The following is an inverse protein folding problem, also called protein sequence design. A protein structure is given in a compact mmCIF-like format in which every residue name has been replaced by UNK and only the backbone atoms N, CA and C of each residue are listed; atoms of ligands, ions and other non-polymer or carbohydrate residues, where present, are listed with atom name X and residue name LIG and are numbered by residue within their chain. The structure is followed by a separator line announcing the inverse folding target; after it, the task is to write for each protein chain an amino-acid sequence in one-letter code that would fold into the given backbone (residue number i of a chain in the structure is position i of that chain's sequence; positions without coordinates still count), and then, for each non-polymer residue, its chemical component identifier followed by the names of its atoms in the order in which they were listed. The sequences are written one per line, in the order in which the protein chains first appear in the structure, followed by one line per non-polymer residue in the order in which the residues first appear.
data_IF_846837103777
#
_entry.id   IF_846837103777
#
_cell.length_a   1.000
_cell.length_b   1.000
_cell.length_c   1.000
_cell.angle_alpha   90.00
_cell.angle_beta   90.00
_cell.angle_gamma   90.00
#
_symmetry.space_group_name_H-M   'P 1'
#
loop_
_entity.id
_entity.type
_entity.pdbx_description
1 polymer ?
#
# COMPACT_ATOMS: atom_id res chain seq x y z
N UNK A 1 6.47 -7.11 18.58
CA UNK A 1 5.88 -6.21 17.65
C UNK A 1 4.81 -5.17 17.93
N UNK A 2 4.29 -6.40 18.58
CA UNK A 2 2.36 -5.35 18.04
C UNK A 2 1.92 -4.38 19.57
N UNK A 3 2.65 -4.38 20.17
CA UNK A 3 2.11 -3.31 21.77
C UNK A 3 2.80 -2.05 21.32
N UNK A 4 3.74 -1.87 20.71
CA UNK A 4 4.29 -0.67 20.17
C UNK A 4 3.48 0.18 19.21
N UNK A 5 3.38 -0.87 18.16
CA UNK A 5 2.53 0.21 17.22
C UNK A 5 0.76 0.58 17.28
N UNK A 6 0.14 -0.36 18.31
CA UNK A 6 -1.08 0.28 18.36
C UNK A 6 -0.83 1.41 19.90
N UNK A 7 0.45 1.30 20.43
CA UNK A 7 0.88 2.72 21.51
C UNK A 7 1.03 4.13 20.31
N UNK A 8 1.86 4.04 19.19
CA UNK A 8 2.09 4.74 18.27
C UNK A 8 0.79 5.19 17.43
N UNK A 9 0.52 4.23 17.27
CA UNK A 9 -1.51 4.96 16.44
C UNK A 9 -2.01 5.63 17.12
N UNK A 10 -2.15 5.04 18.54
CA UNK A 10 -2.89 6.03 19.40
C UNK A 10 -2.45 7.59 19.95
N UNK A 11 -0.99 7.29 19.92
CA UNK A 11 -0.82 8.94 20.09
C UNK A 11 -0.70 9.22 19.28
N UNK A 12 -0.48 9.10 18.25
CA UNK A 12 -0.04 10.23 16.64
C UNK A 12 -1.39 10.93 16.16
N UNK A 13 -2.63 10.61 16.85
CA UNK A 13 -3.73 11.01 16.57
C UNK A 13 -3.65 10.92 14.69
N UNK A 14 -3.21 10.58 14.06
CA UNK A 14 -3.29 10.23 12.89
C UNK A 14 -4.85 10.25 11.93
N UNK A 15 -5.22 11.14 11.16
CA UNK A 15 -6.69 11.16 10.48
C UNK A 15 -6.75 10.36 8.79
N UNK A 16 -5.55 9.50 9.33
CA UNK A 16 -6.04 8.54 7.95
C UNK A 16 -5.81 7.22 8.76
N UNK A 17 -6.25 6.02 7.66
CA UNK A 17 -6.43 4.52 7.80
C UNK A 17 -4.66 3.98 8.39
N UNK A 18 -4.59 3.39 9.50
CA UNK A 18 -3.46 3.20 9.82
C UNK A 18 -3.54 1.34 9.58
N UNK A 19 -2.58 1.02 8.86
CA UNK A 19 -2.31 -1.04 9.08
C UNK A 19 -1.86 -1.15 9.89
N UNK A 20 -2.04 -2.22 11.01
CA UNK A 20 -1.74 -2.40 12.16
C UNK A 20 -1.05 -4.02 11.48
N UNK A 21 0.95 -4.26 11.83
CA UNK A 21 1.23 -5.37 11.79
C UNK A 21 0.76 -6.87 12.05
N UNK A 22 -0.41 -7.15 11.23
CA UNK A 22 -0.71 -8.64 11.38
C UNK A 22 0.22 -9.96 11.30
N UNK A 23 -0.24 -10.88 11.64
CA UNK A 23 0.77 -11.87 10.76
C UNK A 23 0.52 -12.34 9.63
N UNK A 24 -0.94 -11.92 8.74
CA UNK A 24 -1.08 -12.47 7.43
C UNK A 24 -0.27 -10.92 7.02
N UNK A 25 -0.45 -10.01 7.14
CA UNK A 25 0.21 -8.52 7.07
C UNK A 25 2.02 -9.14 6.68
N UNK A 26 2.55 -9.69 7.62
CA UNK A 26 3.64 -9.71 7.92
C UNK A 26 4.45 -10.87 6.59
N UNK A 27 3.99 -11.88 6.73
CA UNK A 27 3.87 -12.98 5.58
C UNK A 27 3.63 -12.25 3.84
N UNK A 28 3.03 -11.25 3.81
CA UNK A 28 2.51 -10.90 2.45
C UNK A 28 4.03 -9.37 2.47
N UNK A 29 4.16 -8.55 3.06
CA UNK A 29 5.44 -7.93 3.25
C UNK A 29 7.04 -8.88 3.34
N UNK A 30 6.99 -9.64 3.79
CA UNK A 30 8.38 -10.77 3.32
C UNK A 30 8.45 -11.23 1.50
N UNK A 31 7.55 -10.85 1.04
CA UNK A 31 7.54 -11.04 -0.57
C UNK A 31 7.91 -9.60 -1.41
N UNK A 32 8.39 -8.39 -0.28
CA UNK A 32 8.78 -7.06 -0.74
C UNK A 32 10.54 -7.23 -0.59
N UNK A 33 10.78 -6.66 -1.67
CA UNK A 33 12.37 -7.05 -2.07
C UNK A 33 12.90 -5.98 -1.89
N UNK A 34 12.31 -4.78 -1.79
CA UNK A 34 13.22 -3.21 -1.67
C UNK A 34 11.93 -2.16 -0.53
N UNK A 35 12.42 -1.25 -0.36
CA UNK A 35 11.76 -0.26 0.09
C UNK A 35 12.13 1.19 0.04
N UNK A 36 11.35 2.42 -0.07
CA UNK A 36 9.93 2.13 0.39
C UNK A 36 8.95 1.33 -0.85
N UNK A 37 8.26 0.84 -0.48
CA UNK A 37 7.25 -0.15 -1.80
C UNK A 37 5.47 0.43 -1.93
N UNK A 38 5.35 0.60 -3.03
CA UNK A 38 3.59 1.26 -3.13
C UNK A 38 2.43 0.14 -3.85
N UNK A 39 1.75 -0.36 -3.29
CA UNK A 39 1.21 -1.20 -3.56
C UNK A 39 -0.17 -0.71 -3.92
N UNK A 40 -1.16 -0.99 -5.04
CA UNK A 40 -2.25 -0.42 -4.75
C UNK A 40 -3.27 -1.73 -4.76
N UNK A 41 -4.50 -1.53 -4.04
CA UNK A 41 -5.45 -2.72 -4.06
C UNK A 41 -6.74 -2.01 -4.45
N UNK A 42 -7.93 -2.72 -5.02
CA UNK A 42 -9.31 -2.87 -4.72
C UNK A 42 -10.05 -2.99 -3.49
N UNK A 43 -11.23 -2.28 -3.40
CA UNK A 43 -12.25 -2.56 -2.26
C UNK A 43 -12.26 -3.98 -2.38
N UNK A 44 -12.05 -4.67 -2.78
CA UNK A 44 -12.02 -6.40 -2.74
C UNK A 44 -10.45 -7.01 -2.48
N UNK A 45 -9.80 -6.26 -2.15
CA UNK A 45 -8.49 -6.83 -1.70
C UNK A 45 -7.53 -6.80 -2.74
N UNK A 46 -7.91 -7.32 -4.39
CA UNK A 46 -7.42 -7.34 -5.33
C UNK A 46 -5.77 -6.24 -5.19
N UNK A 47 -4.49 -7.12 -6.05
CA UNK A 47 -3.32 -6.27 -6.47
C UNK A 47 -3.87 -5.40 -7.75
N UNK A 48 -3.91 -4.08 -8.08
CA UNK A 48 -4.10 -3.74 -9.14
C UNK A 48 -2.85 -3.09 -9.88
N UNK A 49 -2.37 -3.40 -10.72
CA UNK A 49 -1.32 -3.65 -11.42
C UNK A 49 0.18 -4.20 -10.83
N UNK A 50 1.62 -3.55 -11.30
CA UNK A 50 2.58 -3.77 -10.33
C UNK A 50 2.89 -2.41 -9.11
N UNK A 51 4.07 -2.80 -8.39
CA UNK A 51 3.74 -2.11 -6.96
C UNK A 51 5.45 -0.90 -7.79
N UNK A 52 4.79 -0.25 -7.13
CA UNK A 52 6.29 1.33 -7.63
C UNK A 52 7.14 0.81 -6.12
N UNK A 53 8.32 0.70 -6.69
CA UNK A 53 9.59 0.73 -5.53
C UNK A 53 10.26 1.80 -5.60
N UNK A 54 10.93 2.40 -4.36
CA UNK A 54 11.43 3.91 -4.64
C UNK A 54 10.56 5.00 -3.71
N UNK A 55 11.30 6.01 -3.21
CA UNK A 55 10.37 7.12 -3.07
C UNK A 55 10.22 8.04 -4.22
N UNK A 56 9.42 7.50 -5.48
CA UNK A 56 8.86 7.71 -6.22
C UNK A 56 7.34 8.40 -5.96
N UNK A 57 7.10 9.71 -5.89
CA UNK A 57 5.79 9.98 -5.78
C UNK A 57 4.73 10.69 -7.23
N UNK A 58 5.91 11.21 -8.03
CA UNK A 58 5.30 11.41 -9.81
C UNK A 58 4.71 9.70 -10.13
N UNK A 59 5.53 9.44 -9.81
CA UNK A 59 4.83 7.29 -10.23
C UNK A 59 3.85 6.92 -9.68
N UNK A 60 3.78 6.90 -8.20
CA UNK A 60 2.31 6.32 -7.65
C UNK A 60 1.35 7.20 -7.84
N UNK A 61 1.22 8.47 -8.32
CA UNK A 61 0.12 9.58 -8.44
C UNK A 61 -0.39 9.51 -10.14
N UNK A 62 0.58 8.85 -10.56
CA UNK A 62 0.28 8.86 -12.22
C UNK A 62 0.04 7.56 -11.96
N UNK A 63 -0.21 6.17 -11.53
CA UNK A 63 -0.56 5.18 -11.80
C UNK A 63 -2.23 5.33 -10.66
N UNK A 64 -2.48 5.94 -9.74
CA UNK A 64 -3.49 6.38 -8.83
C UNK A 64 -4.54 6.99 -10.44
N UNK A 65 -4.07 8.06 -11.28
CA UNK A 65 -4.85 8.74 -12.15
C UNK A 65 -5.02 7.82 -13.34
N UNK A 66 -4.68 6.67 -13.52
CA UNK A 66 -4.60 5.45 -13.84
C UNK A 66 -5.63 5.26 -13.84
N UNK A 67 -6.13 4.33 -13.00
CA UNK A 67 -7.23 3.48 -12.39
C UNK A 67 -7.92 4.57 -12.32
N UNK A 68 -8.37 5.55 -11.69
CA UNK A 68 -9.17 6.82 -11.80
C UNK A 68 -10.06 6.51 -12.73
N UNK A 69 -9.20 6.98 -13.93
CA UNK A 69 -9.63 7.07 -15.01
C UNK A 69 -9.88 5.89 -16.33
N UNK A 70 -9.54 4.93 -15.33
CA UNK A 70 -10.16 3.86 -16.45
C UNK A 70 -9.29 3.38 -17.23
N UNK A 71 -7.94 3.99 -17.36
CA UNK A 71 -6.97 4.04 -18.59
C UNK A 71 -6.21 2.72 -18.61
N UNK A 72 -6.30 2.18 -17.77
CA UNK A 72 -5.59 0.24 -17.36
C UNK A 72 -6.76 -0.48 -17.89
N UNK A 73 -7.82 -0.36 -17.94
CA UNK A 73 -8.93 -1.46 -18.23
C UNK A 73 -8.40 -2.46 -19.55
N UNK A 74 -7.15 -2.14 -20.15
CA UNK A 74 -6.37 -2.97 -21.39
C UNK A 74 -5.48 -3.84 -21.28
N UNK A 75 -5.16 -4.86 -20.01
CA UNK A 75 -4.32 -5.74 -19.96
C UNK A 75 -5.18 -6.89 -19.26
N UNK A 76 -6.03 -7.99 -20.70
CA UNK A 76 -6.21 -9.04 -20.03
C UNK A 76 -5.08 -10.34 -21.46
#
# INVERSE_FOLDING_TARGET
MRCISVKITSEAKADFVNLLPSEELMKYLEKVEAVPTTIFVDAEGNILGEAVVGANVPQYQERLAAFLHGKLCCWC
#
